data_IF_610777266505
#
_entry.id   IF_610777266505
#
_cell.length_a   1.000
_cell.length_b   1.000
_cell.length_c   1.000
_cell.angle_alpha   90.00
_cell.angle_beta   90.00
_cell.angle_gamma   90.00
#
_symmetry.space_group_name_H-M   'P 1'
#
loop_
_entity.id
_entity.type
_entity.pdbx_description
1 polymer ?
#
# COMPACT_ATOMS: atom_id res chain seq x y z
N UNK A 1 8.48 17.21 17.82
CA UNK A 1 6.87 16.51 17.09
C UNK A 1 7.21 15.58 16.12
N UNK A 2 6.83 14.29 16.04
CA UNK A 2 7.81 13.68 14.86
C UNK A 2 6.74 13.68 13.58
N UNK A 3 7.72 13.77 12.35
CA UNK A 3 7.23 14.47 10.90
C UNK A 3 6.37 13.16 10.05
N UNK A 4 5.31 13.60 9.68
CA UNK A 4 4.61 12.98 9.14
C UNK A 4 5.28 12.30 7.73
N UNK A 5 4.99 11.06 7.29
CA UNK A 5 5.50 10.35 6.30
C UNK A 5 4.85 9.93 5.35
N UNK A 6 4.45 10.57 4.21
CA UNK A 6 3.31 10.61 3.60
C UNK A 6 3.76 9.79 2.49
N UNK A 7 3.32 8.63 1.87
CA UNK A 7 3.52 7.99 1.18
C UNK A 7 2.01 6.91 0.68
N UNK A 8 2.21 6.39 -0.52
CA UNK A 8 1.30 4.83 -1.21
C UNK A 8 1.10 3.82 0.41
N UNK A 9 0.00 3.40 0.62
CA UNK A 9 -0.75 2.79 1.82
C UNK A 9 0.17 1.35 1.21
N UNK A 10 0.65 0.83 0.30
CA UNK A 10 1.41 -0.32 0.06
C UNK A 10 3.08 -0.22 0.02
N UNK A 11 3.88 0.52 0.08
CA UNK A 11 4.82 1.32 -0.06
C UNK A 11 5.49 1.79 1.39
N UNK A 12 4.47 2.14 2.22
CA UNK A 12 4.43 2.69 3.63
C UNK A 12 5.23 2.14 5.08
N UNK A 13 4.52 0.86 5.03
CA UNK A 13 5.22 -0.13 5.70
C UNK A 13 6.60 0.02 5.77
N UNK A 14 7.11 -0.47 4.79
CA UNK A 14 8.65 -0.94 4.08
C UNK A 14 9.37 0.86 4.30
N UNK A 15 8.74 1.75 3.55
CA UNK A 15 9.42 3.16 3.89
C UNK A 15 9.43 3.71 5.79
N UNK A 16 8.61 3.55 5.83
CA UNK A 16 8.32 3.35 7.65
C UNK A 16 9.28 3.00 8.26
N UNK A 17 9.89 1.55 7.77
CA UNK A 17 10.89 0.41 8.24
C UNK A 17 12.25 1.08 8.42
N UNK A 18 12.27 1.72 7.05
CA UNK A 18 13.42 2.36 6.62
C UNK A 18 13.94 3.20 7.41
N UNK A 19 12.95 4.70 7.33
CA UNK A 19 13.03 5.88 8.11
C UNK A 19 13.49 5.64 9.85
N UNK A 20 12.77 4.62 10.07
CA UNK A 20 12.98 4.35 11.60
C UNK A 20 14.34 3.61 12.08
N UNK A 21 15.01 2.99 10.76
CA UNK A 21 16.23 2.09 10.94
C UNK A 21 17.61 3.41 11.00
N UNK A 22 17.49 4.77 9.89
CA UNK A 22 17.90 5.72 9.89
C UNK A 22 17.71 6.85 11.00
N UNK A 23 17.40 6.04 11.94
CA UNK A 23 16.72 6.82 13.50
C UNK A 23 16.14 8.28 13.16
N UNK A 24 14.83 7.90 12.13
CA UNK A 24 14.44 9.24 12.01
C UNK A 24 12.95 8.87 12.66
N UNK A 25 12.20 9.48 13.89
CA UNK A 25 11.01 9.56 14.20
C UNK A 25 9.51 10.33 13.16
N UNK A 26 9.11 9.02 12.90
CA UNK A 26 8.03 9.43 11.51
C UNK A 26 6.66 8.82 12.28
N UNK A 27 5.49 9.40 11.33
CA UNK A 27 4.10 9.03 11.86
C UNK A 27 3.78 8.53 10.20
N UNK A 28 3.78 7.20 9.74
CA UNK A 28 2.49 7.16 8.54
C UNK A 28 1.37 7.73 7.94
N UNK A 29 1.63 8.58 7.27
CA UNK A 29 0.13 9.22 6.22
C UNK A 29 0.18 8.41 5.10
N UNK A 30 -0.73 7.19 4.83
CA UNK A 30 -0.60 6.37 3.62
C UNK A 30 -1.78 7.44 3.29
N UNK A 31 -1.57 7.05 1.69
CA UNK A 31 -2.32 7.48 0.48
C UNK A 31 -2.84 6.57 0.03
N UNK A 32 -3.42 6.33 -1.10
CA UNK A 32 -3.67 5.82 -2.24
C UNK A 32 -4.25 4.24 -2.10
N UNK A 33 -5.32 4.18 -0.74
CA UNK A 33 -6.02 2.76 -0.30
C UNK A 33 -6.20 2.40 -1.62
N UNK A 34 -6.82 0.53 -1.64
CA UNK A 34 -7.25 -0.16 -2.05
C UNK A 34 -8.55 -0.23 -1.45
N UNK A 35 -9.40 -0.58 -2.08
CA UNK A 35 -10.83 -1.09 -0.95
C UNK A 35 -11.42 -2.31 -2.19
N UNK A 36 -11.25 -3.54 -1.31
CA UNK A 36 -11.43 -4.71 -2.38
C UNK A 36 -13.22 -4.76 -1.55
N UNK A 37 -13.96 -5.34 -2.39
CA UNK A 37 -15.67 -6.45 -1.60
C UNK A 37 -15.21 -7.49 -1.08
N UNK A 38 -15.59 -7.76 0.02
CA UNK A 38 -15.66 -9.11 0.14
C UNK A 38 -17.33 -9.77 -0.48
N UNK A 39 -17.13 -9.91 -1.58
CA UNK A 39 -19.01 -10.72 -1.92
C UNK A 39 -18.41 -11.81 -2.21
N UNK A 40 -18.98 -12.50 -2.90
CA UNK A 40 -18.99 -13.66 -3.64
C UNK A 40 -18.36 -13.43 -6.02
N UNK A 41 -19.43 -12.75 -5.65
CA UNK A 41 -18.61 -12.12 -7.66
C UNK A 41 -17.19 -11.91 -7.42
N UNK A 42 -16.84 -11.72 -6.37
CA UNK A 42 -15.42 -10.74 -6.33
C UNK A 42 -14.21 -11.45 -6.36
N UNK A 43 -14.97 -12.79 -6.35
CA UNK A 43 -14.07 -14.20 -6.95
C UNK A 43 -14.05 -14.41 -8.69
N UNK A 44 -14.99 -13.80 -9.06
CA UNK A 44 -14.78 -13.82 -10.58
C UNK A 44 -13.93 -13.61 -11.08
N UNK A 45 -13.45 -14.12 -12.08
CA UNK A 45 -12.23 -13.32 -13.14
C UNK A 45 -12.68 -12.25 -13.87
N UNK A 46 -11.79 -10.95 -13.71
CA UNK A 46 -12.01 -9.99 -14.34
C UNK A 46 -10.74 -9.18 -14.98
N UNK A 47 -10.96 -8.75 -16.19
CA UNK A 47 -9.87 -7.86 -16.52
C UNK A 47 -9.37 -6.92 -16.08
N UNK A 48 -10.40 -5.97 -15.23
CA UNK A 48 -9.94 -5.13 -13.73
C UNK A 48 -9.06 -6.00 -12.69
N UNK A 49 -9.81 -7.06 -11.98
CA UNK A 49 -8.87 -7.57 -11.34
C UNK A 49 -7.30 -7.95 -11.60
N UNK A 50 -7.46 -8.40 -12.72
CA UNK A 50 -5.94 -9.21 -13.75
C UNK A 50 -4.73 -7.59 -13.66
N UNK A 51 -5.56 -6.66 -14.04
CA UNK A 51 -4.83 -5.60 -13.90
C UNK A 51 -4.37 -5.31 -12.88
N UNK A 52 -5.17 -4.97 -11.89
CA UNK A 52 -4.44 -4.77 -10.36
C UNK A 52 -3.67 -5.53 -9.63
N UNK A 53 -3.97 -7.33 -9.79
CA UNK A 53 -2.82 -8.42 -9.71
C UNK A 53 -1.57 -7.85 -10.93
N UNK A 54 -1.41 -7.96 -11.88
CA UNK A 54 -0.55 -7.46 -12.56
C UNK A 54 0.53 -6.47 -12.31
N UNK A 55 -0.04 -4.93 -11.55
CA UNK A 55 0.35 -4.11 -10.83
C UNK A 55 0.86 -4.17 -9.95
N UNK A 56 0.11 -5.05 -8.99
CA UNK A 56 0.61 -5.54 -7.22
C UNK A 56 1.97 -6.61 -7.91
N UNK A 57 2.17 -7.45 -8.82
CA UNK A 57 3.19 -8.33 -8.78
C UNK A 57 4.40 -7.50 -9.74
N UNK A 58 3.91 -6.10 -10.35
CA UNK A 58 5.24 -5.21 -10.82
C UNK A 58 6.16 -4.38 -9.80
N UNK A 59 5.33 -4.13 -8.96
CA UNK A 59 5.08 -2.61 -7.77
C UNK A 59 5.86 -2.95 -6.51
N UNK A 60 5.79 -4.27 -6.10
CA UNK A 60 6.23 -4.97 -4.72
C UNK A 60 7.93 -5.25 -4.84
#
# INVERSE_FOLDING_TARGET
MPDALVSNAWHLPRATANFKAAGLAVVPAPMGFSISTNDFIAFLPSASALSVSSRALHEW
#
